data_IF_285857456576
#
_entry.id   IF_285857456576
#
_cell.length_a   1.000
_cell.length_b   1.000
_cell.length_c   1.000
_cell.angle_alpha   90.00
_cell.angle_beta   90.00
_cell.angle_gamma   90.00
#
_symmetry.space_group_name_H-M   'P 1'
#
loop_
_entity.id
_entity.type
_entity.pdbx_description
1 polymer ?
#
# COMPACT_ATOMS: atom_id res chain seq x y z
N UNK A 1 17.67 11.42 -11.90
CA UNK A 1 17.09 10.29 -11.47
C UNK A 1 17.04 10.32 -9.77
N UNK A 2 16.04 10.20 -9.27
CA UNK A 2 16.32 10.77 -7.75
C UNK A 2 15.78 10.09 -6.64
N UNK A 3 16.57 9.12 -6.25
CA UNK A 3 16.61 8.47 -4.89
C UNK A 3 15.35 7.89 -4.31
N UNK A 4 15.09 6.82 -4.42
CA UNK A 4 14.68 5.97 -3.44
C UNK A 4 15.63 5.37 -2.44
N UNK A 5 16.07 6.25 -2.15
CA UNK A 5 17.82 4.96 -1.36
C UNK A 5 18.25 5.40 -0.25
N UNK A 6 17.37 6.19 0.69
CA UNK A 6 17.68 6.60 1.95
C UNK A 6 16.63 6.67 2.80
N UNK A 7 15.96 6.04 3.59
CA UNK A 7 15.40 6.02 4.87
C UNK A 7 13.97 5.25 4.83
N UNK A 8 13.35 3.93 5.14
CA UNK A 8 12.12 3.74 5.11
C UNK A 8 11.42 4.55 6.30
N UNK A 9 11.15 5.63 6.03
CA UNK A 9 9.94 6.59 7.16
C UNK A 9 8.62 6.46 6.35
N UNK A 10 7.73 5.91 7.04
CA UNK A 10 6.76 5.71 6.63
C UNK A 10 5.60 6.94 5.96
N UNK A 11 6.05 7.81 6.49
CA UNK A 11 5.62 9.30 6.01
C UNK A 11 6.26 9.86 4.47
N UNK A 12 7.55 9.40 4.00
CA UNK A 12 7.68 9.30 2.76
C UNK A 12 6.97 8.65 1.75
N UNK A 13 6.84 7.20 1.67
CA UNK A 13 5.39 6.19 1.00
C UNK A 13 4.85 7.18 0.91
N UNK A 14 3.85 7.88 2.15
CA UNK A 14 2.80 8.39 1.82
C UNK A 14 2.87 9.51 1.04
N UNK A 15 3.90 10.28 1.26
CA UNK A 15 4.03 11.42 0.61
C UNK A 15 4.06 11.31 -1.22
N UNK A 16 4.40 10.44 -1.30
CA UNK A 16 4.70 9.40 -2.59
C UNK A 16 3.45 8.94 -3.76
N UNK A 17 2.84 8.27 -2.74
CA UNK A 17 1.25 8.04 -3.07
C UNK A 17 0.78 8.70 -3.45
N UNK A 18 0.83 9.99 -2.24
CA UNK A 18 -0.36 11.05 -2.91
C UNK A 18 0.49 11.61 -4.16
N UNK A 19 1.50 11.87 -4.20
CA UNK A 19 1.98 12.89 -5.43
C UNK A 19 1.41 12.01 -6.84
N UNK A 20 1.89 10.20 -6.84
CA UNK A 20 1.36 9.69 -7.52
C UNK A 20 -0.19 9.30 -8.00
N UNK A 21 -0.90 9.53 -7.04
CA UNK A 21 -2.32 9.82 -6.64
C UNK A 21 -2.71 10.90 -7.92
N UNK A 22 -2.10 12.50 -7.39
CA UNK A 22 -2.38 13.28 -8.26
C UNK A 22 -1.92 13.61 -10.06
N UNK A 23 -0.84 12.56 -10.07
CA UNK A 23 -0.85 12.50 -11.48
C UNK A 23 -0.97 11.21 -11.90
N UNK A 24 -2.22 11.21 -11.25
CA UNK A 24 -3.04 9.63 -11.60
C UNK A 24 -2.46 8.35 -12.54
N UNK A 25 -1.15 8.42 -11.65
CA UNK A 25 -0.42 7.03 -12.58
C UNK A 25 -0.49 5.97 -11.02
N UNK A 26 -1.42 4.91 -11.37
CA UNK A 26 -2.21 4.46 -10.40
C UNK A 26 -1.39 3.21 -10.16
N UNK A 27 -0.68 2.64 -11.48
CA UNK A 27 0.06 1.49 -11.65
C UNK A 27 1.57 1.85 -10.48
N UNK A 28 2.05 2.79 -10.72
CA UNK A 28 3.10 3.44 -9.62
C UNK A 28 2.78 3.50 -7.86
N UNK A 29 1.29 3.90 -8.28
CA UNK A 29 0.60 3.80 -6.37
C UNK A 29 0.72 2.35 -6.06
N UNK A 30 -0.15 1.13 -6.73
CA UNK A 30 0.15 0.29 -6.84
C UNK A 30 1.91 -0.45 -6.38
N UNK A 31 2.98 -0.42 -7.41
CA UNK A 31 3.74 -0.79 -6.59
C UNK A 31 4.78 -0.21 -5.32
N UNK A 32 4.10 1.20 -4.91
CA UNK A 32 4.59 1.83 -3.84
C UNK A 32 3.74 1.34 -2.99
N UNK A 33 2.15 1.02 -2.63
CA UNK A 33 1.86 0.01 -1.61
C UNK A 33 2.53 -1.60 -1.67
N UNK A 34 2.93 -2.14 -2.82
CA UNK A 34 3.63 -3.18 -2.51
C UNK A 34 4.86 -3.09 -1.49
N UNK A 35 5.86 -2.19 -2.35
CA UNK A 35 6.95 -2.50 -1.08
C UNK A 35 6.81 -1.35 0.04
N UNK A 36 5.57 -0.94 0.20
CA UNK A 36 4.71 -0.58 1.54
C UNK A 36 4.83 -1.67 2.33
N UNK A 37 4.29 -1.85 1.89
CA UNK A 37 3.54 -3.77 2.70
C UNK A 37 4.65 -5.05 2.67
N UNK A 38 5.93 -4.88 1.90
CA UNK A 38 7.44 -5.13 2.04
C UNK A 38 7.78 -5.20 2.89
N UNK A 39 8.15 -3.28 3.23
CA UNK A 39 8.65 -3.23 4.48
C UNK A 39 7.84 -3.07 6.21
N UNK A 40 6.69 -3.25 5.80
CA UNK A 40 5.84 -3.41 7.27
C UNK A 40 4.29 -3.76 7.10
N UNK A 41 4.31 -5.44 6.89
CA UNK A 41 3.32 -5.88 6.58
C UNK A 41 2.01 -6.02 7.47
N UNK A 42 2.74 -5.56 8.79
CA UNK A 42 1.90 -5.53 9.89
C UNK A 42 0.91 -4.41 10.01
N UNK A 43 1.19 -3.26 9.14
CA UNK A 43 0.60 -2.21 9.31
C UNK A 43 -0.94 -2.35 8.40
N UNK A 44 -1.91 -2.74 9.18
CA UNK A 44 -3.10 -2.92 8.91
C UNK A 44 -3.80 -1.13 7.96
N UNK A 45 -3.37 -0.42 8.64
CA UNK A 45 -3.83 1.40 7.26
C UNK A 45 -3.41 1.07 6.18
N UNK A 46 -2.17 0.34 5.51
CA UNK A 46 -1.37 0.52 4.45
C UNK A 46 -2.34 -0.52 3.63
N UNK A 47 -2.81 -1.48 3.99
CA UNK A 47 -3.77 -2.48 3.88
C UNK A 47 -5.12 -1.79 3.51
N UNK A 48 -5.96 -1.05 4.37
CA UNK A 48 -6.68 -0.68 3.85
C UNK A 48 -7.15 0.20 3.11
N UNK A 49 -6.07 1.15 3.19
CA UNK A 49 -5.83 2.26 1.87
C UNK A 49 -5.35 2.03 0.15
N UNK A 50 -5.19 0.46 0.08
CA UNK A 50 -4.44 0.17 -0.53
C UNK A 50 -6.01 -0.87 -0.96
N UNK A 51 -6.32 -1.57 -0.69
CA UNK A 51 -8.43 -1.72 -0.53
C UNK A 51 -9.13 -0.40 -1.66
N UNK A 52 -9.02 0.55 -0.60
CA UNK A 52 -10.12 1.91 -1.20
C UNK A 52 -9.19 2.23 -2.26
N UNK A 53 -8.14 2.33 -2.73
CA UNK A 53 -7.32 3.11 -3.92
C UNK A 53 -7.85 1.74 -5.35
N UNK A 54 -8.26 0.78 -4.86
CA UNK A 54 -8.60 -0.07 -6.02
C UNK A 54 -10.17 -0.04 -6.06
N UNK A 55 -10.68 0.21 -4.92
CA UNK A 55 -12.42 0.01 -5.11
C UNK A 55 -12.65 1.20 -5.79
N UNK A 56 -12.19 2.45 -5.28
CA UNK A 56 -11.84 4.18 -5.81
C UNK A 56 -11.77 3.58 -7.50
N UNK A 57 -10.82 2.82 -8.14
CA UNK A 57 -10.45 2.63 -9.33
C UNK A 57 -11.61 2.26 -9.79
N UNK A 58 -12.60 1.50 -9.21
CA UNK A 58 -13.73 0.34 -9.79
C UNK A 58 -12.94 -0.77 -9.82
N UNK A 59 -12.03 -1.24 -9.42
CA UNK A 59 -11.52 -2.88 -9.56
C UNK A 59 -12.18 -3.57 -7.95
N UNK A 60 -12.89 -3.40 -7.92
CA UNK A 60 -13.31 -4.05 -6.26
C UNK A 60 -13.02 -6.15 -6.35
N UNK A 61 -12.73 -6.41 -7.12
CA UNK A 61 -11.96 -7.84 -7.21
C UNK A 61 -10.34 -7.65 -6.53
N UNK A 62 -9.36 -6.66 -7.36
CA UNK A 62 -8.40 -6.51 -6.56
C UNK A 62 -8.25 -6.38 -5.13
N UNK A 63 -9.45 -4.85 -4.72
CA UNK A 63 -9.52 -4.68 -3.61
C UNK A 63 -9.78 -5.75 -2.65
N UNK A 64 -10.86 -6.54 -3.38
CA UNK A 64 -11.12 -8.22 -2.29
C UNK A 64 -9.69 -9.06 -2.02
N UNK A 65 -9.27 -9.13 -2.85
CA UNK A 65 -7.82 -10.02 -2.93
C UNK A 65 -6.73 -9.47 -2.37
N UNK A 66 -6.61 -7.92 -2.09
CA UNK A 66 -5.42 -7.43 -1.48
C UNK A 66 -6.42 -7.53 0.25
N UNK A 67 -7.28 -7.42 0.60
CA UNK A 67 -7.93 -8.09 1.68
C UNK A 67 -7.80 -9.32 2.24
N UNK A 68 -7.63 -10.09 0.89
CA UNK A 68 -7.87 -11.75 1.63
C UNK A 68 -6.03 -12.05 1.91
N UNK A 69 -5.11 -10.90 1.14
CA UNK A 69 -3.90 -11.12 0.98
C UNK A 69 -3.78 -10.94 2.91
N UNK A 70 -4.01 -9.80 3.21
CA UNK A 70 -3.81 -8.95 4.63
C UNK A 70 -4.35 -10.06 5.34
N UNK A 71 -5.48 -10.44 5.58
CA UNK A 71 -5.93 -11.66 6.55
C UNK A 71 -5.10 -12.84 6.56
N UNK A 72 -4.27 -13.08 5.30
CA UNK A 72 -3.26 -14.62 4.96
C UNK A 72 -2.19 -13.96 5.81
N UNK A 73 -1.46 -12.80 5.89
CA UNK A 73 -0.51 -12.13 6.79
C UNK A 73 -0.79 -12.73 8.78
N UNK A 74 -0.04 -13.89 8.51
CA UNK A 74 0.37 -13.96 9.95
C UNK A 74 0.72 -13.34 10.79
N UNK A 75 1.26 -12.01 10.84
CA UNK A 75 1.79 -11.20 11.65
C UNK A 75 0.83 -9.98 11.73
N UNK A 76 -0.55 -10.07 10.76
CA UNK A 76 -1.70 -9.42 11.52
C UNK A 76 -2.82 -9.82 12.81
N UNK A 77 -2.54 -11.47 13.18
CA UNK A 77 -3.11 -12.10 13.68
C UNK A 77 -2.68 -11.87 15.39
N UNK A 78 -1.41 -11.34 15.63
CA UNK A 78 -0.82 -11.23 16.53
C UNK A 78 -1.00 -10.72 17.58
N UNK A 79 -1.87 -10.65 18.90
CA UNK A 79 -2.03 -9.41 19.40
C UNK A 79 -0.93 -9.47 20.40
N UNK A 80 -0.23 -8.40 20.83
CA UNK A 80 0.43 -8.30 21.80
C UNK A 80 -0.19 -8.59 23.37
#
# INVERSE_FOLDING_TARGET
GTAIGKCPKNKLFKGYIELELQLREFDRCRKLYEKYLEFSPENCTTWIKFAELETILGDTERARAIFELAIGQPRLDMPE
#
